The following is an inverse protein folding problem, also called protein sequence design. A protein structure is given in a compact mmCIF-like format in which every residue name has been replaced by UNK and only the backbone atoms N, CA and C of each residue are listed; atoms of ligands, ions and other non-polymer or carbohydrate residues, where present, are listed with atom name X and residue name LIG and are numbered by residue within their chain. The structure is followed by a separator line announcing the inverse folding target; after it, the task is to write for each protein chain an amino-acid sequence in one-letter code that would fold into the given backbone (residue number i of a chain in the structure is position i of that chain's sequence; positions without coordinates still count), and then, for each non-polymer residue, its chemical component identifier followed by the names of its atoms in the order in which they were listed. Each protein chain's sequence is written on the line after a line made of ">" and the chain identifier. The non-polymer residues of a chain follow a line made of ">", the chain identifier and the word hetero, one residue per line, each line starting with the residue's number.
data_IF_260171741311
#
_entry.id   IF_260171741311
#
_cell.length_a   1.000
_cell.length_b   1.000
_cell.length_c   1.000
_cell.angle_alpha   90.00
_cell.angle_beta   90.00
_cell.angle_gamma   90.00
#
_symmetry.space_group_name_H-M   'P 1'
#
loop_
_entity.id
_entity.type
_entity.pdbx_description
1 polymer ?
#
# COMPACT_ATOMS: atom_id res chain seq x y z
N UNK A 1 12.06 5.30 -13.78
CA UNK A 1 11.72 6.83 -13.96
C UNK A 1 11.15 7.43 -15.01
N UNK A 2 10.74 8.45 -14.57
CA UNK A 2 10.31 9.54 -15.84
C UNK A 2 10.75 10.40 -15.47
N UNK A 3 11.42 11.22 -16.58
CA UNK A 3 11.32 13.22 -16.80
C UNK A 3 10.49 13.97 -16.80
N UNK A 4 10.04 15.11 -16.27
CA UNK A 4 9.84 16.30 -17.17
C UNK A 4 9.69 17.63 -17.00
N UNK A 5 9.61 18.03 -17.96
CA UNK A 5 9.99 19.57 -18.16
C UNK A 5 9.86 20.33 -19.28
N UNK A 6 10.33 21.48 -19.05
CA UNK A 6 10.02 22.61 -20.47
C UNK A 6 11.40 21.78 -21.08
N UNK A 7 12.22 21.20 -21.68
CA UNK A 7 13.78 21.47 -22.28
C UNK A 7 13.97 22.62 -22.76
N UNK A 8 15.24 23.24 -22.75
CA UNK A 8 15.76 24.07 -22.86
C UNK A 8 14.90 25.52 -22.57
N UNK A 9 14.14 25.49 -21.99
CA UNK A 9 13.40 27.06 -21.07
C UNK A 9 13.17 26.77 -19.60
N UNK A 10 13.48 25.95 -19.11
CA UNK A 10 12.97 25.20 -17.75
C UNK A 10 11.96 26.50 -17.03
N UNK A 11 11.81 26.73 -15.97
CA UNK A 11 10.75 27.57 -15.50
C UNK A 11 10.08 26.77 -14.94
N UNK A 12 9.28 25.95 -15.01
CA UNK A 12 8.41 24.94 -14.70
C UNK A 12 8.88 23.46 -14.22
N UNK A 13 9.27 22.97 -12.91
CA UNK A 13 9.19 22.03 -12.18
C UNK A 13 8.69 21.50 -10.80
N UNK A 14 8.72 20.62 -10.11
CA UNK A 14 8.82 19.87 -9.09
C UNK A 14 9.89 20.53 -7.91
N UNK A 15 9.75 20.82 -7.01
CA UNK A 15 11.08 21.48 -6.15
C UNK A 15 11.12 20.56 -4.41
N UNK A 16 11.71 21.30 -3.66
CA UNK A 16 11.69 20.81 -2.43
C UNK A 16 10.86 21.13 -1.34
N UNK A 17 10.33 20.10 -0.99
CA UNK A 17 8.94 19.92 -0.16
C UNK A 17 7.97 19.44 -1.15
N UNK A 18 7.65 19.00 -2.36
CA UNK A 18 7.05 18.12 -3.18
C UNK A 18 7.27 16.81 -3.53
N UNK A 19 8.54 16.15 -3.14
CA UNK A 19 8.67 15.06 -2.87
C UNK A 19 7.13 14.60 -2.91
N UNK A 20 6.90 13.38 -3.29
CA UNK A 20 5.69 12.22 -2.96
C UNK A 20 4.59 12.94 -3.68
N UNK A 21 4.44 14.16 -4.04
CA UNK A 21 3.31 14.63 -5.15
C UNK A 21 2.65 13.89 -6.04
N UNK A 22 2.05 14.39 -6.72
CA UNK A 22 1.67 13.55 -8.05
C UNK A 22 2.31 14.04 -8.84
N UNK A 23 2.21 13.80 -10.37
CA UNK A 23 2.32 14.09 -11.37
C UNK A 23 1.13 13.63 -12.23
N UNK A 24 0.11 14.40 -12.69
CA UNK A 24 -0.79 14.05 -13.35
C UNK A 24 -1.04 14.49 -14.76
N UNK A 25 -1.16 13.50 -15.65
CA UNK A 25 -1.96 13.54 -17.01
C UNK A 25 -3.41 13.07 -17.58
N UNK A 26 -4.24 14.12 -17.79
CA UNK A 26 -5.54 13.74 -17.68
C UNK A 26 -6.26 13.19 -16.57
N UNK A 27 -6.20 13.61 -15.57
CA UNK A 27 -6.55 12.98 -14.22
C UNK A 27 -6.07 12.03 -13.64
N UNK A 28 -4.78 11.42 -14.83
CA UNK A 28 -4.31 9.90 -13.82
C UNK A 28 -2.71 10.32 -13.36
N UNK A 29 -2.36 10.08 -12.30
CA UNK A 29 -1.05 9.76 -11.60
C UNK A 29 -0.14 8.79 -12.64
N UNK A 30 0.31 9.46 -13.18
CA UNK A 30 1.70 9.37 -14.39
C UNK A 30 2.97 9.02 -13.57
N UNK A 31 3.17 10.19 -12.94
CA UNK A 31 4.23 9.74 -12.21
C UNK A 31 4.37 10.48 -10.21
N UNK A 32 5.24 10.19 -9.48
CA UNK A 32 5.36 10.51 -8.47
C UNK A 32 6.68 11.25 -8.30
N UNK A 33 6.77 12.52 -7.54
CA UNK A 33 7.92 13.54 -7.69
C UNK A 33 8.81 13.14 -6.77
N UNK A 34 10.13 12.62 -7.12
CA UNK A 34 11.37 12.29 -6.32
C UNK A 34 12.40 13.02 -6.31
N UNK A 35 13.26 13.12 -7.26
CA UNK A 35 14.38 14.07 -7.58
C UNK A 35 14.68 15.05 -8.55
N UNK A 36 15.32 16.00 -8.30
CA UNK A 36 16.22 16.77 -9.85
C UNK A 36 17.07 16.93 -9.56
N UNK A 37 18.04 18.01 -10.31
CA UNK A 37 18.80 18.85 -9.90
C UNK A 37 19.13 20.39 -10.30
N UNK A 38 18.91 21.04 -8.63
CA UNK A 38 18.34 22.57 -8.65
C UNK A 38 16.66 21.99 -8.68
N UNK A 39 15.66 23.19 -9.34
CA UNK A 39 14.39 22.86 -9.41
C UNK A 39 14.26 23.94 -10.76
N UNK A 40 13.49 23.98 -11.59
CA UNK A 40 12.68 24.14 -13.23
C UNK A 40 14.29 25.22 -13.88
N UNK A 41 15.15 24.07 -13.87
CA UNK A 41 16.25 24.34 -14.65
C UNK A 41 16.06 23.88 -15.91
N UNK A 42 16.64 24.94 -16.89
CA UNK A 42 16.39 24.34 -18.43
C UNK A 42 17.05 23.31 -18.94
N UNK A 43 18.34 22.62 -18.76
CA UNK A 43 18.54 21.56 -18.92
C UNK A 43 18.41 20.45 -17.96
N UNK A 44 17.85 20.70 -16.81
CA UNK A 44 17.17 19.50 -15.80
C UNK A 44 16.23 19.31 -15.42
N UNK A 45 14.87 18.90 -16.65
CA UNK A 45 13.80 18.41 -15.34
C UNK A 45 14.02 17.53 -14.78
N UNK A 46 12.89 17.70 -13.43
CA UNK A 46 12.38 17.09 -12.88
C UNK A 46 12.17 15.63 -13.13
N UNK A 47 12.77 14.88 -12.19
CA UNK A 47 12.65 13.14 -11.93
C UNK A 47 11.35 12.65 -11.02
N UNK A 48 10.51 12.11 -11.74
CA UNK A 48 9.40 11.11 -11.29
C UNK A 48 9.17 9.55 -11.27
N UNK A 49 9.32 9.13 -10.21
CA UNK A 49 8.92 7.71 -9.81
C UNK A 49 7.89 7.09 -11.35
N UNK A 50 8.18 6.56 -12.11
CA UNK A 50 7.11 5.94 -13.64
C UNK A 50 6.06 4.69 -12.52
N UNK A 51 4.85 5.22 -12.09
CA UNK A 51 3.81 4.98 -11.57
C UNK A 51 3.72 3.43 -12.08
N UNK A 52 3.61 3.85 -13.51
CA UNK A 52 3.34 2.77 -14.97
C UNK A 52 3.90 1.28 -14.02
N UNK A 53 5.73 1.72 -13.76
CA UNK A 53 6.26 0.44 -13.58
C UNK A 53 6.18 -0.79 -12.14
N UNK A 54 5.51 0.14 -11.28
CA UNK A 54 4.49 0.18 -10.39
C UNK A 54 3.77 0.00 -10.03
N UNK A 55 2.71 -0.34 -10.51
CA UNK A 55 1.21 -0.61 -10.55
C UNK A 55 1.07 -1.57 -9.47
N UNK A 56 1.74 -3.09 -10.31
CA UNK A 56 1.40 -4.42 -9.24
C UNK A 56 1.48 -4.66 -7.91
N UNK A 57 2.89 -3.73 -7.48
CA UNK A 57 2.99 -3.55 -6.05
C UNK A 57 2.22 -2.86 -5.56
N UNK A 58 1.72 -1.58 -6.33
CA UNK A 58 0.57 -0.49 -5.47
C UNK A 58 -0.36 -1.13 -5.02
N UNK A 59 -1.23 -1.77 -6.13
CA UNK A 59 -2.08 -2.71 -6.02
C UNK A 59 -2.37 -3.70 -4.92
N UNK A 60 -0.96 -4.32 -5.49
CA UNK A 60 -0.43 -5.63 -3.76
C UNK A 60 -0.93 -4.85 -2.39
N UNK A 61 -0.40 -4.13 -2.27
CA UNK A 61 -0.15 -3.15 -0.98
C UNK A 61 -1.61 -2.33 -0.54
N UNK A 62 -2.06 -2.16 -1.40
CA UNK A 62 -3.15 -1.44 -0.92
C UNK A 62 -4.39 -2.35 -0.30
N UNK A 63 -4.27 -3.31 -1.25
CA UNK A 63 -4.94 -4.67 -1.11
C UNK A 63 -4.82 -5.37 0.57
N UNK A 64 -3.51 -5.70 0.37
CA UNK A 64 -3.16 -6.40 2.24
C UNK A 64 -3.33 -5.41 2.92
N UNK A 65 -3.23 -4.02 3.10
CA UNK A 65 -3.44 -3.37 3.77
C UNK A 65 -5.13 -3.50 3.83
N UNK A 66 -5.54 -3.26 3.41
CA UNK A 66 -7.22 -2.96 3.67
C UNK A 66 -8.00 -4.64 3.78
N UNK A 67 -6.90 -5.53 3.45
CA UNK A 67 -7.29 -7.26 3.55
C UNK A 67 -7.30 -7.90 4.93
N UNK A 68 -6.17 -7.06 5.58
CA UNK A 68 -5.75 -7.41 7.19
C UNK A 68 -6.91 -7.36 8.23
N UNK A 69 -8.21 -7.52 7.76
CA UNK A 69 -9.10 -7.80 9.01
C UNK A 69 -10.68 -8.53 8.85
N UNK A 70 -10.23 -9.39 7.69
CA UNK A 70 -10.91 -10.36 7.79
C UNK A 70 -10.51 -12.02 7.78
N UNK A 71 -9.09 -12.23 7.81
CA UNK A 71 -8.57 -13.90 7.76
C UNK A 71 -8.38 -13.82 9.54
N UNK A 72 -7.98 -13.05 10.42
CA UNK A 72 -8.05 -13.32 11.77
C UNK A 72 -9.37 -13.51 12.36
N UNK A 73 -10.18 -12.88 11.65
CA UNK A 73 -12.08 -13.32 11.85
C UNK A 73 -12.13 -14.73 11.81
N UNK A 74 -12.12 -16.03 11.03
CA UNK A 74 -12.20 -16.85 10.20
C UNK A 74 -11.67 -18.19 11.33
N UNK A 75 -10.19 -17.96 11.95
CA UNK A 75 -9.54 -18.90 12.42
C UNK A 75 -10.39 -18.76 14.14
N UNK A 76 -10.40 -17.31 14.58
CA UNK A 76 -11.08 -17.17 15.67
C UNK A 76 -12.74 -18.09 15.88
N UNK A 77 -13.34 -17.93 14.68
CA UNK A 77 -14.84 -18.35 14.76
C UNK A 77 -14.95 -19.87 15.08
N UNK A 78 -14.31 -20.33 13.97
CA UNK A 78 -14.32 -21.81 14.42
C UNK A 78 -13.52 -22.23 15.72
N UNK A 79 -12.46 -22.08 16.34
CA UNK A 79 -11.65 -22.28 17.32
C UNK A 79 -12.69 -22.78 18.68
N UNK A 80 -13.80 -21.26 18.77
CA UNK A 80 -14.68 -21.26 20.35
C UNK A 80 -15.43 -22.57 20.12
N UNK A 81 -16.18 -22.80 18.93
CA UNK A 81 -17.39 -24.04 19.37
C UNK A 81 -16.80 -25.08 19.43
N UNK A 82 -15.47 -25.32 18.53
CA UNK A 82 -15.01 -26.58 18.85
C UNK A 82 -14.36 -26.89 20.67
N UNK A 83 -13.96 -25.72 20.86
CA UNK A 83 -13.35 -25.80 22.46
C UNK A 83 -14.50 -25.87 23.22
N UNK A 84 -15.45 -25.13 23.34
CA UNK A 84 -16.39 -25.34 23.79
C UNK A 84 -17.04 -26.72 23.98
N UNK A 85 -17.29 -27.32 22.92
CA UNK A 85 -17.78 -28.35 22.76
C UNK A 85 -16.88 -29.67 23.30
N UNK A 86 -15.75 -29.58 23.16
CA UNK A 86 -14.12 -30.44 23.70
C UNK A 86 -14.64 -30.37 25.68
N UNK A 87 -15.10 -29.07 26.35
CA UNK A 87 -15.17 -29.09 27.31
C UNK A 87 -16.54 -29.75 28.10
N UNK A 88 -17.62 -29.57 26.98
CA UNK A 88 -18.34 -29.56 27.16
C UNK A 88 -18.26 -31.99 27.25
N UNK A 89 -18.16 -32.48 26.38
CA UNK A 89 -17.49 -33.56 26.39
C UNK A 89 -16.52 -34.05 27.52
N UNK A 90 -15.76 -33.35 28.18
CA UNK A 90 -15.11 -34.01 29.18
C UNK A 90 -15.98 -33.73 30.96
N UNK A 91 -17.04 -32.89 30.73
CA UNK A 91 -17.52 -32.93 31.79
C UNK A 91 -18.84 -33.96 31.84
N UNK A 92 -18.61 -34.35 31.05
CA UNK A 92 -19.61 -35.24 30.68
C UNK A 92 -19.11 -36.32 31.11
N UNK A 93 -17.85 -36.76 31.38
CA UNK A 93 -17.43 -37.97 32.00
C UNK A 93 -16.85 -37.58 33.05
N UNK A 94 -17.73 -37.29 34.52
CA UNK A 94 -17.23 -37.19 35.44
C UNK A 94 -17.48 -38.88 36.31
N UNK A 95 -15.61 -38.86 37.80
CA UNK A 95 -15.60 -40.28 37.44
C UNK A 95 -17.12 -40.35 38.57
N UNK A 96 -17.61 -41.32 38.41
CA UNK A 96 -18.73 -42.57 39.38
C UNK A 96 -18.07 -42.67 40.86
N UNK A 97 -18.64 -41.70 41.68
CA UNK A 97 -18.13 -41.93 43.30
C UNK A 97 -19.10 -43.08 43.50
N UNK A 98 -18.42 -43.96 43.46
CA UNK A 98 -18.88 -45.26 44.73
C UNK A 98 -18.20 -44.88 45.85
#
# INVERSE_FOLDING_TARGET
>A
MMCAGIQGVGGKDACFGDSGGPLLYNGVVVGITSWGVGCAEAQYPGVFTKVSKYTNWIIYTIQHINGTSSVHSIRVTLAIPFLLLMISVTSLWGPATN
#
